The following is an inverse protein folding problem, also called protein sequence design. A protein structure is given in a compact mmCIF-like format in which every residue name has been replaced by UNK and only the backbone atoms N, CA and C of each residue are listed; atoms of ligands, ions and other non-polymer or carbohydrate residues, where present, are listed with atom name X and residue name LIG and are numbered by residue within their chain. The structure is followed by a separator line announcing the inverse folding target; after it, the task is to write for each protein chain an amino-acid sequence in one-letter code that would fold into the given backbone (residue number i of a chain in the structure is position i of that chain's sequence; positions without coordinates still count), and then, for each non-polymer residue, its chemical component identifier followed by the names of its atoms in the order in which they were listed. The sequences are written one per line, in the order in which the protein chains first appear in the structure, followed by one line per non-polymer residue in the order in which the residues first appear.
data_IF_765462431752
#
_entry.id   IF_765462431752
#
_cell.length_a   1.000
_cell.length_b   1.000
_cell.length_c   1.000
_cell.angle_alpha   90.00
_cell.angle_beta   90.00
_cell.angle_gamma   90.00
#
_symmetry.space_group_name_H-M   'P 1'
#
loop_
_entity.id
_entity.type
_entity.pdbx_description
1 polymer ?
#
# COMPACT_ATOMS: atom_id res chain seq x y z
N UNK A 1 2.85 -7.46 12.17
CA UNK A 1 2.53 -6.50 10.81
C UNK A 1 0.55 -7.54 10.90
N UNK A 2 -0.07 -6.29 10.72
CA UNK A 2 -1.25 -6.65 10.75
C UNK A 2 -1.86 -7.05 9.47
N UNK A 3 -2.42 -8.23 9.11
CA UNK A 3 -2.82 -8.96 7.54
C UNK A 3 -4.24 -8.72 7.74
N UNK A 4 -5.32 -7.91 6.72
CA UNK A 4 -6.59 -8.18 6.51
C UNK A 4 -7.01 -8.63 5.63
N UNK A 5 -7.77 -9.92 5.50
CA UNK A 5 -8.57 -10.99 4.46
C UNK A 5 -9.67 -10.30 4.23
N UNK A 6 -10.13 -10.79 2.95
CA UNK A 6 -11.29 -9.46 2.29
C UNK A 6 -12.28 -10.64 1.53
N UNK A 7 -13.13 -11.05 1.94
CA UNK A 7 -14.29 -12.08 0.90
C UNK A 7 -15.76 -11.44 1.03
N UNK A 8 -16.44 -11.53 -0.16
CA UNK A 8 -17.70 -11.63 -1.05
C UNK A 8 -18.56 -12.73 -0.41
N UNK A 9 -19.21 -12.71 0.04
CA UNK A 9 -20.86 -13.59 0.20
C UNK A 9 -22.14 -13.15 -0.33
N UNK A 10 -22.95 -14.23 -1.41
CA UNK A 10 -24.37 -13.69 -1.22
C UNK A 10 -24.90 -14.63 -0.26
N UNK A 11 -26.52 -14.42 0.05
CA UNK A 11 -27.12 -14.41 0.53
C UNK A 11 -26.96 -16.12 1.40
N UNK A 12 -27.18 -16.77 2.59
CA UNK A 12 -26.97 -17.67 3.02
C UNK A 12 -27.24 -18.03 4.15
N UNK A 13 -27.45 -18.13 5.50
CA UNK A 13 -26.83 -18.33 6.45
C UNK A 13 -25.67 -19.71 6.95
N UNK A 14 -24.61 -19.29 6.78
CA UNK A 14 -23.60 -20.73 7.19
C UNK A 14 -22.99 -19.89 8.25
N UNK A 15 -23.06 -20.77 9.70
CA UNK A 15 -22.30 -20.92 10.93
C UNK A 15 -21.15 -21.05 10.58
N UNK A 16 -20.11 -20.28 10.50
CA UNK A 16 -18.48 -21.15 10.43
C UNK A 16 -18.14 -20.76 11.57
N UNK A 17 -17.54 -21.84 11.51
CA UNK A 17 -16.76 -22.32 13.03
C UNK A 17 -14.79 -21.45 12.71
N UNK A 18 -14.61 -21.24 12.04
CA UNK A 18 -13.91 -20.67 11.22
C UNK A 18 -13.05 -19.15 12.50
N UNK A 19 -12.14 -18.90 13.12
CA UNK A 19 -11.69 -17.35 13.78
C UNK A 19 -11.25 -16.50 13.27
N UNK A 20 -11.48 -16.50 11.18
CA UNK A 20 -11.18 -15.47 10.19
C UNK A 20 -12.27 -15.67 9.06
N UNK A 21 -12.99 -14.61 9.08
CA UNK A 21 -13.83 -14.32 8.24
C UNK A 21 -14.32 -12.37 8.03
N UNK A 22 -14.06 -11.74 7.08
CA UNK A 22 -14.02 -10.35 7.29
C UNK A 22 -15.47 -10.27 5.57
N UNK A 23 -16.68 -10.65 6.47
CA UNK A 23 -18.14 -11.14 5.21
C UNK A 23 -17.99 -9.48 4.89
N UNK A 24 -17.92 -8.97 3.59
CA UNK A 24 -18.48 -7.94 3.11
C UNK A 24 -20.26 -8.72 2.51
N UNK A 25 -21.03 -8.20 2.97
CA UNK A 25 -22.61 -7.86 2.59
C UNK A 25 -23.27 -6.98 3.06
N UNK A 26 -22.59 -5.32 2.67
CA UNK A 26 -23.10 -4.00 3.38
C UNK A 26 -21.69 -3.41 3.59
N UNK A 27 -22.19 -2.07 3.99
CA UNK A 27 -21.02 -1.28 3.45
C UNK A 27 -19.88 -1.44 4.42
N UNK A 28 -19.01 -1.90 4.00
CA UNK A 28 -17.36 -2.66 4.79
C UNK A 28 -17.46 -2.65 6.12
N UNK A 29 -17.75 -3.81 6.44
CA UNK A 29 -17.02 -4.29 7.73
C UNK A 29 -15.62 -4.97 7.79
N UNK A 30 -14.65 -4.78 8.46
CA UNK A 30 -13.57 -5.38 8.62
C UNK A 30 -13.05 -5.44 10.13
N UNK A 31 -12.46 -7.22 10.39
CA UNK A 31 -11.72 -7.30 11.62
C UNK A 31 -10.41 -7.65 11.65
N UNK A 32 -10.22 -6.72 12.38
CA UNK A 32 -8.52 -6.94 12.75
C UNK A 32 -8.29 -8.42 12.97
N UNK A 33 -6.81 -8.79 12.49
CA UNK A 33 -6.37 -10.11 13.32
C UNK A 33 -4.90 -9.65 13.56
N UNK A 34 -4.44 -9.27 14.94
CA UNK A 34 -2.93 -9.64 14.91
C UNK A 34 -2.47 -10.97 15.71
N UNK A 35 -1.95 -11.69 14.59
CA UNK A 35 -1.36 -12.92 15.09
C UNK A 35 0.26 -12.85 14.99
N UNK A 36 1.00 -13.23 16.16
CA UNK A 36 2.20 -13.20 16.63
C UNK A 36 3.35 -11.96 16.24
N UNK A 37 3.19 -11.20 17.03
CA UNK A 37 4.24 -10.34 17.21
C UNK A 37 5.30 -11.82 17.24
N UNK A 38 6.31 -11.37 16.75
CA UNK A 38 7.51 -12.05 17.07
C UNK A 38 7.97 -10.97 17.88
N UNK A 39 8.08 -10.90 19.22
CA UNK A 39 8.74 -9.90 19.98
C UNK A 39 7.35 -8.52 19.84
N UNK A 40 6.84 -8.60 21.14
CA UNK A 40 5.58 -7.39 21.76
C UNK A 40 6.44 -6.37 22.56
N UNK A 41 7.79 -6.60 22.51
CA UNK A 41 8.54 -5.48 23.19
C UNK A 41 9.19 -4.64 22.49
N UNK A 42 8.51 -3.61 21.60
CA UNK A 42 8.79 -2.72 20.96
C UNK A 42 7.13 -1.72 20.50
N UNK A 43 6.23 -2.36 20.92
CA UNK A 43 4.60 -1.78 20.47
C UNK A 43 5.07 -1.23 22.33
N UNK A 44 4.81 0.06 22.60
CA UNK A 44 4.30 0.61 23.98
C UNK A 44 3.58 -0.57 24.81
N UNK A 45 3.72 -0.68 26.07
CA UNK A 45 2.31 -0.98 27.07
C UNK A 45 1.41 -0.99 27.02
N UNK A 46 0.97 -2.47 26.53
CA UNK A 46 -0.16 -2.87 26.40
C UNK A 46 -1.38 -2.86 25.44
N UNK A 47 -0.83 -3.09 24.23
CA UNK A 47 -1.94 -2.98 23.06
C UNK A 47 -2.15 -5.12 22.83
N UNK A 48 -3.10 -5.55 23.47
CA UNK A 48 -3.66 -6.79 23.10
C UNK A 48 -5.32 -6.44 22.14
N UNK A 49 -4.66 -6.79 20.90
CA UNK A 49 -5.91 -6.60 19.96
C UNK A 49 -7.14 -7.67 20.71
N UNK A 50 -8.15 -6.44 21.22
CA UNK A 50 -9.50 -7.05 21.26
C UNK A 50 -9.97 -7.13 19.74
N UNK A 51 -10.79 -8.13 19.76
CA UNK A 51 -11.31 -8.76 18.26
C UNK A 51 -12.49 -7.52 18.46
N UNK A 52 -12.41 -5.97 17.51
CA UNK A 52 -13.40 -5.39 17.13
C UNK A 52 -13.71 -5.33 16.24
N UNK A 53 -14.86 -5.33 16.00
CA UNK A 53 -15.77 -5.26 14.32
C UNK A 53 -15.84 -3.82 13.99
N UNK A 54 -14.98 -3.34 12.98
CA UNK A 54 -15.33 -1.87 12.59
C UNK A 54 -15.78 -1.77 11.40
N UNK A 55 -16.75 -1.04 11.53
CA UNK A 55 -17.76 -0.93 10.26
C UNK A 55 -17.83 0.36 9.47
N UNK A 56 -19.02 1.04 8.23
CA UNK A 56 -19.35 2.30 8.37
C UNK A 56 -18.19 3.04 8.00
N UNK A 57 -18.84 4.49 8.16
CA UNK A 57 -17.87 5.70 7.60
C UNK A 57 -16.61 5.99 7.91
N UNK A 58 -15.94 5.62 8.88
CA UNK A 58 -14.98 5.71 9.60
C UNK A 58 -13.68 5.04 9.39
N UNK A 59 -13.98 3.74 8.76
CA UNK A 59 -13.42 2.59 8.07
C UNK A 59 -13.38 2.90 6.91
N UNK A 60 -14.34 3.34 6.46
CA UNK A 60 -14.46 4.17 4.37
C UNK A 60 -13.52 4.94 4.49
N UNK A 61 -13.23 5.97 5.20
CA UNK A 61 -12.35 6.92 5.37
C UNK A 61 -11.21 6.45 5.69
N UNK A 62 -10.47 6.03 6.72
CA UNK A 62 -9.49 4.83 6.39
C UNK A 62 -8.61 4.15 5.74
N UNK A 63 -9.28 3.26 4.97
CA UNK A 63 -9.11 2.82 3.57
C UNK A 63 -9.03 3.42 2.71
N UNK A 64 -9.57 4.41 2.17
CA UNK A 64 -9.60 5.40 1.00
C UNK A 64 -8.71 6.38 1.78
N UNK A 65 -8.22 6.52 2.83
CA UNK A 65 -6.88 7.64 3.47
C UNK A 65 -5.54 6.51 2.78
N UNK A 66 -5.99 5.33 2.70
CA UNK A 66 -4.43 4.17 1.80
C UNK A 66 -4.55 4.48 0.36
N UNK A 67 -5.15 4.92 -0.23
CA UNK A 67 -5.44 4.93 -1.57
C UNK A 67 -4.99 6.67 -2.38
N UNK A 68 -4.42 6.20 -3.70
CA UNK A 68 -4.40 7.98 -4.32
C UNK A 68 -5.56 8.54 -4.19
N UNK A 69 -5.57 10.17 -4.24
CA UNK A 69 -7.11 11.16 -3.83
C UNK A 69 -7.31 10.94 -5.24
N UNK A 70 -6.68 10.84 -6.43
CA UNK A 70 -7.06 11.62 -7.48
C UNK A 70 -7.97 10.20 -8.12
N UNK A 71 -9.50 10.90 -8.32
CA UNK A 71 -10.19 10.10 -9.06
C UNK A 71 -10.04 9.12 -10.25
N UNK A 72 -9.28 10.09 -11.13
CA UNK A 72 -8.62 9.84 -12.21
C UNK A 72 -7.78 8.44 -12.28
N UNK A 73 -6.92 8.44 -11.29
CA UNK A 73 -5.52 7.57 -10.81
C UNK A 73 -6.80 6.35 -10.63
N UNK A 74 -7.25 6.37 -9.81
CA UNK A 74 -7.89 5.05 -9.49
C UNK A 74 -9.26 4.49 -10.13
N UNK A 75 -9.69 5.34 -11.10
CA UNK A 75 -10.07 4.71 -12.05
C UNK A 75 -9.17 4.41 -12.99
N UNK A 76 -8.22 4.50 -13.67
CA UNK A 76 -7.10 4.08 -14.42
C UNK A 76 -6.49 2.50 -13.76
N UNK A 77 -6.43 2.85 -12.60
CA UNK A 77 -6.23 1.31 -11.83
C UNK A 77 -7.19 0.29 -11.72
N UNK A 78 -8.69 0.79 -11.56
CA UNK A 78 -10.01 -0.35 -11.75
C UNK A 78 -9.83 -0.62 -13.23
N UNK A 79 -9.79 -0.33 -14.12
CA UNK A 79 -9.48 -0.96 -15.26
C UNK A 79 -8.14 -1.82 -15.31
N UNK A 80 -7.02 -1.30 -14.87
CA UNK A 80 -5.55 -2.10 -14.71
C UNK A 80 -6.16 -3.60 -14.08
N UNK A 81 -6.65 -3.36 -12.91
CA UNK A 81 -6.71 -4.63 -12.47
C UNK A 81 -8.46 -5.44 -12.41
N UNK A 82 -9.11 -5.19 -13.77
CA UNK A 82 -10.63 -5.70 -13.87
C UNK A 82 -11.03 -5.25 -12.68
N UNK A 83 -11.10 -4.30 -12.11
CA UNK A 83 -12.36 -3.84 -10.69
C UNK A 83 -13.51 -3.35 -11.16
N UNK A 84 -15.10 -3.75 -11.41
CA UNK A 84 -15.90 -3.14 -11.77
C UNK A 84 -16.52 -2.56 -10.42
N UNK A 85 -16.29 -3.22 -9.62
CA UNK A 85 -17.12 -1.51 -8.11
C UNK A 85 -15.73 -1.60 -7.56
N UNK A 86 -16.09 0.10 -7.11
CA UNK A 86 -15.16 1.04 -6.55
C UNK A 86 -14.95 1.00 -5.09
N UNK A 87 -14.95 -0.41 -4.46
CA UNK A 87 -14.74 -0.04 -3.38
C UNK A 87 -13.07 -0.05 -2.49
N UNK A 88 -13.18 1.12 -2.13
CA UNK A 88 -11.59 0.77 -1.38
C UNK A 88 -10.48 -0.21 -1.17
N UNK A 89 -11.21 -1.50 -0.46
CA UNK A 89 -10.96 -2.99 -0.59
C UNK A 89 -10.51 -3.68 -1.80
N UNK A 90 -11.67 -3.45 -2.86
CA UNK A 90 -11.24 -4.05 -3.78
C UNK A 90 -9.78 -3.39 -4.75
N UNK A 91 -9.77 -2.06 -4.61
CA UNK A 91 -8.42 -2.23 -4.94
C UNK A 91 -6.99 -2.46 -4.06
N UNK A 92 -7.61 -2.32 -2.90
CA UNK A 92 -6.66 -2.81 -1.88
C UNK A 92 -6.30 -4.41 -1.70
N UNK A 93 -7.45 -4.96 -2.43
CA UNK A 93 -7.18 -6.97 -2.59
C UNK A 93 -6.67 -6.80 -3.62
N UNK A 94 -5.60 -6.35 -4.25
CA UNK A 94 -4.79 -6.88 -5.74
C UNK A 94 -3.68 -6.16 -4.86
N UNK A 95 -1.91 -6.55 -5.55
CA UNK A 95 -1.33 -6.60 -5.25
C UNK A 95 -0.59 -4.92 -4.77
N UNK A 96 -1.23 -4.18 -4.66
CA UNK A 96 -0.82 -2.65 -4.37
C UNK A 96 -0.99 -2.87 -3.04
N UNK A 97 -2.04 -3.46 -2.46
CA UNK A 97 -2.54 -3.75 -0.93
C UNK A 97 -1.19 -4.38 -0.21
N UNK A 98 -0.57 -5.39 -1.06
CA UNK A 98 0.23 -6.20 -0.03
C UNK A 98 1.40 -5.11 0.53
N UNK A 99 1.31 -3.72 0.11
CA UNK A 99 2.43 -2.88 1.18
C UNK A 99 1.62 -1.44 0.69
N UNK A 100 1.30 -1.05 2.56
CA UNK A 100 0.61 0.27 2.40
C UNK A 100 1.15 1.27 3.45
N UNK A 101 0.83 2.21 3.47
CA UNK A 101 1.02 3.35 4.39
C UNK A 101 1.20 3.02 5.86
N UNK A 102 2.05 2.81 6.61
CA UNK A 102 2.00 2.23 8.10
C UNK A 102 2.29 0.73 8.01
N UNK A 103 2.03 0.02 8.65
CA UNK A 103 2.43 -1.74 9.20
C UNK A 103 1.00 -2.36 8.49
N UNK A 104 0.25 -1.90 7.96
CA UNK A 104 -1.01 -2.70 7.38
C UNK A 104 -0.76 -3.50 5.70
N UNK A 105 -1.18 -4.35 5.70
CA UNK A 105 -1.10 -5.21 4.28
C UNK A 105 -2.64 -5.62 4.13
N UNK A 106 -2.94 -6.03 2.95
CA UNK A 106 -4.18 -6.27 2.35
C UNK A 106 -4.29 -7.45 1.22
N UNK A 107 -4.93 -8.69 1.55
CA UNK A 107 -4.41 -9.56 0.00
C UNK A 107 -5.98 -10.50 0.34
N UNK A 108 -6.52 -10.94 -0.91
CA UNK A 108 -7.03 -12.05 -1.10
C UNK A 108 -7.25 -13.08 -0.01
N UNK A 109 -8.07 -13.87 0.55
CA UNK A 109 -8.10 -14.95 1.25
C UNK A 109 -6.98 -16.07 1.45
N UNK A 110 -7.03 -16.69 -0.31
CA UNK A 110 -6.06 -17.55 -0.71
C UNK A 110 -4.44 -16.91 -0.54
N UNK A 111 -4.44 -15.93 -0.59
CA UNK A 111 -2.86 -14.64 -0.36
C UNK A 111 -2.72 -14.53 1.38
N UNK A 112 -3.65 -14.65 2.03
CA UNK A 112 -3.56 -14.11 3.59
C UNK A 112 -1.99 -14.90 4.10
N UNK A 113 -2.49 -16.27 4.43
CA UNK A 113 -1.71 -17.34 4.57
C UNK A 113 0.17 -17.16 4.23
N UNK A 114 0.58 -16.55 3.01
CA UNK A 114 1.72 -15.74 2.41
C UNK A 114 2.16 -14.68 3.13
N UNK A 115 1.66 -13.83 3.02
CA UNK A 115 1.53 -12.97 3.72
C UNK A 115 1.98 -12.66 5.12
N UNK A 116 1.22 -13.41 6.13
CA UNK A 116 1.12 -13.86 7.55
C UNK A 116 2.53 -14.07 7.59
N UNK A 117 2.87 -15.39 6.71
CA UNK A 117 3.95 -15.91 7.05
C UNK A 117 5.17 -15.26 6.30
N UNK A 118 5.29 -13.73 5.96
CA UNK A 118 5.88 -13.09 5.88
C UNK A 118 6.73 -13.74 4.26
N UNK A 119 6.38 -14.57 3.49
CA UNK A 119 6.43 -14.73 1.79
C UNK A 119 6.39 -13.44 0.81
N UNK A 120 7.27 -13.34 0.53
CA UNK A 120 7.94 -12.46 -0.95
C UNK A 120 9.04 -12.07 -1.37
N UNK A 121 9.14 -11.07 -1.77
CA UNK A 121 10.59 -11.27 -2.75
C UNK A 121 10.90 -9.61 -3.47
N UNK A 122 12.48 -9.83 -3.96
CA UNK A 122 12.96 -8.54 -4.03
C UNK A 122 13.05 -8.65 -5.94
N UNK A 123 12.26 -7.81 -6.84
CA UNK A 123 12.88 -7.89 -8.24
C UNK A 123 13.95 -6.41 -8.19
N UNK A 124 14.96 -7.15 -8.69
CA UNK A 124 16.35 -6.39 -9.33
C UNK A 124 16.04 -5.01 -10.09
N UNK A 125 16.16 -4.29 -10.24
CA UNK A 125 15.97 -2.86 -10.91
C UNK A 125 17.12 -2.39 -11.49
N UNK A 126 17.84 -2.30 -12.81
CA UNK A 126 18.37 -1.83 -13.47
C UNK A 126 18.62 -0.53 -13.67
N UNK A 127 19.45 0.32 -13.86
CA UNK A 127 19.24 1.81 -14.17
C UNK A 127 18.38 2.55 -14.96
N UNK A 128 18.45 1.87 -16.30
CA UNK A 128 17.28 1.46 -17.41
C UNK A 128 15.88 1.34 -16.83
N UNK A 129 15.29 0.43 -16.38
CA UNK A 129 14.65 -0.04 -15.41
C UNK A 129 13.91 0.96 -14.70
N UNK A 130 15.23 1.42 -14.01
CA UNK A 130 14.25 2.44 -13.21
C UNK A 130 13.84 4.02 -13.71
N UNK A 131 14.40 4.01 -14.56
CA UNK A 131 14.40 5.12 -15.48
C UNK A 131 13.20 4.81 -16.56
N UNK A 132 12.75 4.58 -16.99
CA UNK A 132 11.92 3.71 -17.70
C UNK A 132 10.30 3.78 -16.85
N UNK A 133 10.41 3.14 -15.59
CA UNK A 133 9.08 3.02 -14.47
C UNK A 133 8.99 4.69 -14.25
N UNK A 134 10.03 5.67 -13.83
CA UNK A 134 9.89 7.08 -13.32
C UNK A 134 9.25 7.87 -14.75
N UNK A 135 9.21 7.41 -16.00
CA UNK A 135 8.96 7.82 -17.33
C UNK A 135 7.97 7.86 -17.26
N UNK A 136 7.60 6.11 -17.25
CA UNK A 136 6.03 5.88 -17.55
C UNK A 136 4.66 6.68 -15.83
N UNK A 137 5.35 6.55 -14.93
CA UNK A 137 4.80 7.01 -13.80
C UNK A 137 4.56 8.32 -13.97
N UNK A 138 5.49 9.53 -14.68
CA UNK A 138 5.65 10.53 -15.15
C UNK A 138 4.71 10.93 -15.85
N UNK A 139 4.19 9.78 -17.13
CA UNK A 139 3.35 9.67 -18.18
C UNK A 139 1.41 9.60 -17.91
N UNK A 140 1.33 8.42 -16.86
CA UNK A 140 0.22 8.20 -16.47
C UNK A 140 0.68 7.55 -14.58
N UNK A 141 -0.01 8.59 -14.04
CA UNK A 141 0.48 8.57 -12.01
C UNK A 141 -0.36 7.31 -12.02
N UNK A 142 -1.08 6.53 -12.35
CA UNK A 142 -1.99 5.33 -12.42
C UNK A 142 -0.96 3.63 -12.55
N UNK A 143 -0.06 4.53 -13.00
CA UNK A 143 1.16 3.31 -13.77
C UNK A 143 1.86 2.49 -12.31
N UNK A 144 1.77 1.00 -12.38
CA UNK A 144 2.40 0.31 -11.52
C UNK A 144 3.27 -0.61 -12.64
N UNK A 145 4.87 -0.95 -11.57
CA UNK A 145 5.59 -1.59 -12.74
C UNK A 145 4.87 -2.84 -13.22
N UNK A 146 4.88 -3.37 -14.34
CA UNK A 146 4.04 -4.73 -14.70
C UNK A 146 5.80 -4.74 -15.01
N UNK A 147 5.01 -6.33 -15.82
CA UNK A 147 5.94 -7.76 -16.15
C UNK A 147 6.89 -8.39 -15.30
N UNK A 148 6.29 -7.87 -14.48
CA UNK A 148 7.15 -9.24 -13.19
C UNK A 148 5.90 -10.25 -12.49
N UNK A 149 6.32 -11.40 -12.30
CA UNK A 149 5.78 -12.22 -11.70
C UNK A 149 6.46 -13.11 -10.54
N UNK A 150 6.28 -12.89 -9.35
CA UNK A 150 4.43 -12.43 -8.71
C UNK A 150 4.87 -10.71 -9.05
N UNK A 151 3.49 -10.14 -9.00
CA UNK A 151 3.39 -8.84 -9.55
C UNK A 151 4.13 -7.75 -8.07
N UNK A 152 4.46 -7.09 -8.14
CA UNK A 152 4.97 -5.93 -6.49
C UNK A 152 3.93 -4.58 -6.94
N UNK A 153 4.14 -3.73 -5.90
CA UNK A 153 3.24 -2.78 -5.79
C UNK A 153 3.26 -2.56 -4.83
N UNK A 154 2.74 -0.87 -4.79
CA UNK A 154 2.52 -0.11 -3.35
C UNK A 154 1.25 0.55 -3.13
N UNK A 155 0.47 0.89 -2.27
CA UNK A 155 -0.74 1.96 -1.87
C UNK A 155 -0.47 3.16 -0.87
N UNK A 156 -0.17 3.90 -1.96
CA UNK A 156 0.14 5.59 -1.28
C UNK A 156 -0.76 6.58 -1.71
N UNK A 157 -0.84 7.21 -0.43
CA UNK A 157 -2.46 8.00 -0.49
C UNK A 157 -1.18 9.66 -1.48
N UNK A 158 -2.59 10.53 -1.72
CA UNK A 158 -1.91 11.96 -1.91
C UNK A 158 -2.35 12.19 -3.42
N UNK A 159 -1.93 13.14 -3.75
CA UNK A 159 -2.05 14.67 -5.09
C UNK A 159 -1.02 13.42 -6.22
N UNK A 160 0.13 13.95 -5.81
CA UNK A 160 1.55 13.48 -6.72
C UNK A 160 1.79 12.25 -7.03
N UNK A 161 2.60 12.16 -8.49
CA UNK A 161 2.66 10.49 -9.14
C UNK A 161 3.52 10.80 -7.90
N UNK A 162 4.01 9.36 -8.05
CA UNK A 162 4.83 8.37 -6.85
C UNK A 162 5.02 7.35 -7.07
N UNK A 163 6.03 6.25 -6.87
CA UNK A 163 6.09 5.20 -6.62
C UNK A 163 6.94 4.73 -5.41
N UNK A 164 6.74 3.47 -4.40
CA UNK A 164 7.63 3.53 -3.69
C UNK A 164 8.16 1.97 -4.14
N UNK A 165 9.59 2.18 -3.47
CA UNK A 165 10.83 1.54 -4.05
C UNK A 165 11.52 0.73 -3.10
N UNK A 166 12.22 -0.09 -2.89
CA UNK A 166 12.97 -0.44 -1.77
C UNK A 166 14.40 0.12 -2.27
N UNK A 167 15.50 0.83 -1.65
CA UNK A 167 16.91 0.79 -1.79
C UNK A 167 17.72 -0.09 -1.17
N UNK A 168 18.43 -1.16 -1.37
CA UNK A 168 19.54 -1.73 -1.12
C UNK A 168 20.63 -1.58 -1.39
N UNK A 169 21.86 -1.90 -0.76
CA UNK A 169 23.24 -1.61 -1.13
C UNK A 169 23.46 -1.90 -2.96
N UNK A 170 22.55 -2.76 -3.34
CA UNK A 170 22.60 -3.13 -4.59
C UNK A 170 22.00 -2.86 -5.43
N UNK A 171 21.27 -1.73 -5.46
CA UNK A 171 20.65 -0.68 -6.29
C UNK A 171 18.97 -0.45 -5.31
N UNK A 172 18.29 -0.30 -6.63
CA UNK A 172 16.89 0.03 -6.67
C UNK A 172 16.14 -1.60 -6.96
N UNK A 173 14.78 -1.99 -5.71
CA UNK A 173 14.48 -3.15 -6.37
C UNK A 173 12.88 -3.00 -6.33
N UNK A 174 12.15 -3.82 -6.77
CA UNK A 174 10.74 -3.71 -6.76
C UNK A 174 10.48 -4.69 -5.74
N UNK A 175 9.70 -4.21 -4.50
CA UNK A 175 9.02 -5.06 -3.99
C UNK A 175 7.95 -6.23 -4.09
N UNK A 176 8.01 -7.26 -3.44
CA UNK A 176 6.38 -8.03 -3.94
C UNK A 176 6.24 -8.97 -2.45
N UNK A 177 4.58 -9.60 -2.23
CA UNK A 177 4.37 -10.52 -1.23
C UNK A 177 4.68 -9.52 0.07
N UNK A 178 5.15 -10.39 1.08
CA UNK A 178 5.49 -9.40 2.40
C UNK A 178 6.51 -8.64 2.62
N UNK A 179 7.36 -7.85 1.66
CA UNK A 179 8.68 -7.27 1.23
C UNK A 179 7.93 -6.17 1.14
N UNK A 180 8.08 -5.03 2.66
CA UNK A 180 8.36 -3.38 2.39
C UNK A 180 8.79 -2.70 1.35
N UNK A 181 8.34 -1.71 0.99
CA UNK A 181 9.57 -0.64 0.25
C UNK A 181 9.83 0.16 1.09
N UNK A 182 10.29 1.04 0.53
CA UNK A 182 11.32 1.77 1.84
C UNK A 182 11.60 3.48 1.63
N UNK A 183 11.43 3.76 0.27
CA UNK A 183 11.36 5.20 -0.48
C UNK A 183 10.11 5.36 -1.07
N UNK A 184 9.80 6.26 -0.76
CA UNK A 184 8.63 7.11 -1.60
C UNK A 184 9.83 8.03 -2.36
N UNK A 185 9.77 7.80 -3.84
CA UNK A 185 10.09 8.79 -4.46
C UNK A 185 8.73 9.28 -5.57
N UNK A 186 8.92 10.58 -5.54
CA UNK A 186 7.78 11.42 -5.84
C UNK A 186 8.44 12.26 -7.22
N UNK A 187 7.88 12.04 -8.54
CA UNK A 187 8.02 12.83 -9.32
C UNK A 187 7.44 14.15 -9.75
N UNK A 188 7.80 14.69 -10.68
CA UNK A 188 7.26 16.46 -10.80
C UNK A 188 6.47 15.93 -11.97
N UNK A 189 5.02 16.85 -11.74
CA UNK A 189 4.13 16.60 -12.52
C UNK A 189 4.00 17.34 -14.07
N UNK A 190 4.10 16.97 -15.18
CA UNK A 190 4.37 17.76 -16.25
C UNK A 190 5.20 19.16 -16.11
N UNK A 191 4.87 20.01 -17.40
CA UNK A 191 6.03 21.30 -17.17
C UNK A 191 5.68 22.56 -15.96
N UNK A 192 4.52 22.85 -15.80
CA UNK A 192 4.54 23.80 -15.11
C UNK A 192 4.83 23.43 -13.54
N UNK A 193 5.34 22.19 -13.33
CA UNK A 193 5.66 21.65 -12.21
C UNK A 193 7.17 21.40 -11.74
N UNK A 194 7.86 22.11 -12.71
CA UNK A 194 9.20 21.62 -13.04
C UNK A 194 9.90 22.12 -11.70
N UNK A 195 9.84 22.62 -10.36
CA UNK A 195 10.41 23.05 -9.80
C UNK A 195 10.16 22.11 -8.70
N UNK A 196 8.86 21.45 -8.51
CA UNK A 196 8.27 20.44 -7.53
C UNK A 196 9.16 19.45 -6.39
N UNK A 197 10.21 19.48 -7.59
CA UNK A 197 11.47 18.20 -6.72
C UNK A 197 12.42 18.87 -5.57
N UNK A 198 13.18 20.27 -6.53
CA UNK A 198 13.60 21.05 -6.13
C UNK A 198 13.07 21.83 -4.65
N UNK A 199 12.02 22.64 -4.85
CA UNK A 199 11.73 23.02 -3.89
C UNK A 199 11.47 22.20 -2.81
N UNK A 200 10.77 20.87 -2.53
CA UNK A 200 10.69 19.83 -2.10
C UNK A 200 12.13 19.26 -1.28
N UNK A 201 13.28 19.61 -1.97
CA UNK A 201 14.27 19.11 -1.69
C UNK A 201 14.80 20.61 -0.55
N UNK A 202 14.87 21.42 -0.83
CA UNK A 202 15.13 22.78 -0.25
C UNK A 202 14.32 23.16 0.78
N UNK A 203 13.12 22.80 0.67
CA UNK A 203 12.14 22.84 2.01
C UNK A 203 12.48 22.13 3.31
N UNK A 204 12.60 20.98 2.75
CA UNK A 204 13.15 19.24 3.98
C UNK A 204 14.84 19.96 4.30
N UNK A 205 15.37 20.33 3.45
CA UNK A 205 16.86 20.77 3.68
C UNK A 205 16.86 21.48 4.73
N UNK A 206 16.12 22.99 4.45
CA UNK A 206 16.28 23.61 5.63
C UNK A 206 15.39 23.26 7.12
N UNK A 207 14.42 22.65 6.65
CA UNK A 207 13.63 22.19 7.97
C UNK A 207 15.06 21.63 8.73
N UNK A 208 15.32 20.76 8.08
CA UNK A 208 16.45 19.64 9.01
C UNK A 208 17.26 20.79 9.50
N UNK A 209 17.88 21.89 8.51
CA UNK A 209 18.97 22.58 9.21
C UNK A 209 18.34 23.63 10.56
N UNK A 210 17.01 23.96 10.69
CA UNK A 210 16.33 24.56 11.62
C UNK A 210 16.21 23.63 12.95
N UNK A 211 16.62 22.44 12.63
CA UNK A 211 16.18 21.39 13.96
C UNK A 211 15.20 20.70 13.92
N UNK A 212 14.13 20.66 12.90
CA UNK A 212 12.82 19.97 12.59
C UNK A 212 13.01 18.49 11.94
N UNK A 213 12.41 17.47 13.11
CA UNK A 213 12.49 16.43 12.68
C UNK A 213 11.31 16.18 11.12
N UNK A 214 11.86 15.81 9.78
CA UNK A 214 11.83 15.58 8.74
C UNK A 214 12.49 14.44 8.38
N UNK A 215 11.62 13.73 7.29
CA UNK A 215 12.42 12.44 6.38
C UNK A 215 13.63 12.57 6.05
N UNK A 216 14.44 11.77 6.10
CA UNK A 216 15.80 11.16 5.17
C UNK A 216 15.68 11.59 4.04
N UNK A 217 16.33 11.96 2.87
CA UNK A 217 16.31 11.53 1.58
C UNK A 217 17.80 11.22 1.04
N UNK A 218 17.46 10.09 0.35
CA UNK A 218 18.77 9.34 -0.09
C UNK A 218 19.18 9.93 -1.24
#
# INVERSE_FOLDING_TARGET
MSVCSISSGSSGRSVCTSPLCIRSSGPTTSSERATGLPNTDRCGPAYTPERAEHSGRALANWLSGLLPHDGRVLDSMRVRYGIHKSRPLDLLGTPIGEDCAGAVQFGPPDRTDDLLAGRGGLHLLNDDQVVECLGEIRRDPAYRPGGYDPAGGSSLAGMQPKIALRRTPSGWVLPWGAEPTSHIIKITRQELHQHEALMEHVTMATARRLGLRVPRRA
#
